data_IF_581176453019
#
_entry.id   IF_581176453019
#
_cell.length_a   1.000
_cell.length_b   1.000
_cell.length_c   1.000
_cell.angle_alpha   90.00
_cell.angle_beta   90.00
_cell.angle_gamma   90.00
#
_symmetry.space_group_name_H-M   'P 1'
#
loop_
_entity.id
_entity.type
_entity.pdbx_description
1 polymer ?
#
# COMPACT_ATOMS: atom_id res chain seq x y z
N UNK A 1 -9.78 -9.91 -3.32
CA UNK A 1 -9.34 -10.86 -2.15
C UNK A 1 -8.54 -9.50 -1.15
N UNK A 2 -8.92 -9.50 0.29
CA UNK A 2 -8.30 -7.99 1.05
C UNK A 2 -6.68 -8.92 0.83
N UNK A 3 -6.24 -7.57 1.42
CA UNK A 3 -4.48 -7.56 1.32
C UNK A 3 -4.39 -8.58 2.92
N UNK A 4 -3.27 -9.41 2.89
CA UNK A 4 -2.76 -10.45 3.43
C UNK A 4 -2.14 -9.38 4.90
N UNK A 5 -2.83 -9.15 5.79
CA UNK A 5 -1.89 -8.49 7.27
C UNK A 5 -1.60 -9.34 7.71
N UNK A 6 -0.42 -10.68 7.36
CA UNK A 6 0.56 -11.23 7.74
C UNK A 6 1.80 -11.34 6.91
N UNK A 7 1.52 -10.07 5.81
CA UNK A 7 2.47 -10.12 3.95
C UNK A 7 4.27 -10.55 5.21
N UNK A 8 4.58 -9.60 6.20
CA UNK A 8 5.79 -9.18 6.29
C UNK A 8 6.30 -10.92 7.12
N UNK A 9 5.72 -11.80 7.16
CA UNK A 9 5.54 -13.32 7.65
C UNK A 9 5.94 -14.16 6.26
N UNK A 10 5.37 -14.05 5.61
CA UNK A 10 5.13 -14.86 3.95
C UNK A 10 5.62 -14.42 2.87
N UNK A 11 5.76 -13.38 2.66
CA UNK A 11 6.12 -12.25 1.61
C UNK A 11 7.64 -11.91 1.60
N UNK A 12 8.19 -11.95 0.39
CA UNK A 12 10.06 -11.95 0.58
C UNK A 12 10.44 -10.19 0.72
N UNK A 13 10.91 -9.29 1.61
CA UNK A 13 11.59 -8.43 1.33
C UNK A 13 12.38 -8.05 -0.55
N UNK A 14 11.79 -7.65 -0.97
CA UNK A 14 12.55 -7.55 -2.65
C UNK A 14 13.53 -5.87 -2.66
N UNK A 15 12.96 -4.75 -1.74
CA UNK A 15 13.71 -4.03 -2.15
C UNK A 15 13.02 -2.41 -0.98
N UNK A 16 13.19 -1.62 -1.72
CA UNK A 16 12.90 -0.23 -1.87
C UNK A 16 12.73 0.76 -3.15
N UNK A 17 11.33 1.40 -2.78
CA UNK A 17 11.00 1.90 -4.12
C UNK A 17 9.94 3.21 -4.15
N UNK A 18 10.04 4.37 -4.31
CA UNK A 18 8.82 4.99 -4.02
C UNK A 18 9.24 5.79 -2.45
N UNK A 19 10.15 4.99 -1.88
CA UNK A 19 10.40 5.61 -0.71
C UNK A 19 9.89 4.82 0.76
N UNK A 20 9.13 3.00 0.13
CA UNK A 20 8.68 2.51 1.07
C UNK A 20 9.31 1.12 0.72
N UNK A 21 9.81 0.27 1.78
CA UNK A 21 9.69 -0.92 1.39
C UNK A 21 8.45 -1.84 0.39
N UNK A 22 9.14 -2.70 -0.23
CA UNK A 22 8.61 -3.60 -1.38
C UNK A 22 8.32 -5.04 -0.79
N UNK A 23 7.74 -5.43 -1.25
CA UNK A 23 7.06 -6.79 -0.90
C UNK A 23 6.96 -7.44 -2.02
N UNK A 24 7.69 -8.64 -1.94
CA UNK A 24 6.99 -9.46 -3.26
C UNK A 24 6.27 -10.47 -3.02
N UNK A 25 5.66 -11.39 -4.69
CA UNK A 25 6.13 -11.14 -5.90
C UNK A 25 6.03 -10.02 -6.42
N UNK A 26 7.08 -9.53 -7.19
CA UNK A 26 7.09 -8.22 -7.87
C UNK A 26 7.67 -8.95 -9.71
N UNK A 27 6.72 -9.04 -10.45
CA UNK A 27 6.65 -9.42 -12.00
C UNK A 27 5.79 -8.14 -12.53
N UNK A 28 6.32 -7.51 -13.38
CA UNK A 28 6.17 -5.88 -13.73
C UNK A 28 5.43 -6.50 -15.33
N UNK A 29 4.10 -6.33 -15.56
CA UNK A 29 4.01 -5.06 -15.04
C UNK A 29 2.38 -5.47 -14.51
N UNK A 30 2.34 -7.11 -14.45
CA UNK A 30 1.02 -8.01 -13.86
C UNK A 30 1.40 -7.82 -12.31
N UNK A 31 2.04 -8.02 -11.96
CA UNK A 31 2.41 -8.11 -10.63
C UNK A 31 3.13 -6.61 -10.18
N UNK A 32 2.81 -6.47 -9.18
CA UNK A 32 3.22 -5.21 -8.04
C UNK A 32 3.74 -5.83 -6.99
N UNK A 33 2.70 -6.60 -5.92
CA UNK A 33 3.07 -6.84 -4.88
C UNK A 33 2.83 -6.07 -3.59
N UNK A 34 3.03 -5.40 -2.54
CA UNK A 34 2.77 -4.66 -1.63
C UNK A 34 3.68 -3.93 -1.34
N UNK A 35 3.41 -2.49 -1.41
CA UNK A 35 4.40 -1.22 -0.75
C UNK A 35 3.83 -0.78 0.68
N UNK A 36 4.97 -0.45 1.36
CA UNK A 36 5.35 0.02 2.20
C UNK A 36 5.00 -0.98 3.62
N UNK A 37 5.51 -0.66 5.03
CA UNK A 37 5.52 -1.56 5.99
C UNK A 37 4.39 -1.62 7.50
N UNK A 38 4.60 -0.09 7.50
CA UNK A 38 3.03 0.53 8.78
C UNK A 38 1.91 0.52 7.96
N UNK A 39 2.02 1.56 6.49
CA UNK A 39 0.97 1.49 6.31
C UNK A 39 1.33 0.49 4.98
N UNK A 40 0.71 -0.31 4.52
CA UNK A 40 0.88 -1.58 3.86
C UNK A 40 -0.07 -0.94 2.47
N UNK A 41 -0.15 -0.53 1.43
CA UNK A 41 -0.85 -1.39 -0.07
C UNK A 41 -0.88 -2.43 -0.82
N UNK A 42 -1.69 -3.01 -1.18
CA UNK A 42 -1.71 -4.12 -2.07
C UNK A 42 -1.33 -3.33 -3.62
N UNK A 43 -0.27 -3.25 -4.20
CA UNK A 43 -0.91 -3.11 -5.59
C UNK A 43 -1.31 -3.93 -6.40
N UNK A 44 -1.19 -5.30 -6.42
CA UNK A 44 -2.03 -5.98 -7.17
C UNK A 44 -3.34 -6.24 -7.25
N UNK A 45 -3.91 -5.58 -6.34
CA UNK A 45 -5.93 -5.23 -5.76
C UNK A 45 -6.00 -3.45 -5.57
N UNK A 46 -5.24 -2.94 -5.57
CA UNK A 46 -5.39 -1.21 -5.56
C UNK A 46 -6.05 -1.20 -6.93
N UNK A 47 -7.36 -0.41 -6.96
CA UNK A 47 -8.26 0.47 -7.93
C UNK A 47 -7.92 1.81 -8.42
N UNK A 48 -6.85 1.92 -7.45
CA UNK A 48 -6.72 3.53 -7.71
C UNK A 48 -8.10 4.58 -7.44
N UNK A 49 -8.90 3.66 -6.37
CA UNK A 49 -10.69 4.40 -6.30
C UNK A 49 -9.96 5.76 -5.73
N UNK A 50 -8.99 6.41 -4.79
CA UNK A 50 -8.50 7.55 -4.59
C UNK A 50 -9.18 7.84 -3.12
N UNK A 51 -10.14 7.37 -2.16
CA UNK A 51 -11.01 7.91 -1.37
C UNK A 51 -9.68 8.10 -0.23
N UNK A 52 -9.12 6.70 0.06
CA UNK A 52 -7.50 6.91 0.89
C UNK A 52 -6.86 8.29 0.76
N UNK A 53 -6.26 9.00 -0.69
CA UNK A 53 -6.21 10.02 -0.65
C UNK A 53 -6.75 11.26 -0.42
N UNK A 54 -8.23 11.38 -0.74
CA UNK A 54 -9.15 12.58 0.32
C UNK A 54 -9.33 12.29 1.33
N UNK A 55 -9.35 11.25 2.16
CA UNK A 55 -9.71 11.21 3.46
C UNK A 55 -8.84 11.21 4.66
N UNK A 56 -7.26 10.71 3.49
CA UNK A 56 -6.26 11.23 4.83
C UNK A 56 -5.71 12.32 5.39
N UNK A 57 -6.13 12.19 6.96
CA UNK A 57 -6.00 13.78 7.41
C UNK A 57 -4.30 14.27 7.37
N UNK A 58 -3.68 13.45 7.16
CA UNK A 58 -2.08 13.57 7.78
C UNK A 58 -1.40 13.29 5.92
N UNK A 59 -2.01 13.23 4.82
CA UNK A 59 -1.71 13.24 3.47
C UNK A 59 -1.01 12.29 3.34
N UNK A 60 -1.03 10.67 3.68
CA UNK A 60 -0.63 9.62 3.64
C UNK A 60 0.36 8.91 2.23
N UNK A 61 -0.51 9.21 1.47
CA UNK A 61 -0.58 8.93 0.31
C UNK A 61 -0.13 9.88 -1.06
N UNK A 62 0.33 9.32 -2.06
CA UNK A 62 0.67 9.50 -3.53
C UNK A 62 0.50 9.23 -4.09
N UNK A 63 0.08 9.35 -5.63
CA UNK A 63 -0.51 8.38 -6.81
C UNK A 63 1.44 8.28 -7.26
N UNK A 64 1.85 6.81 -7.70
CA UNK A 64 2.30 6.32 -8.37
C UNK A 64 1.93 5.89 -9.60
N UNK A 65 2.75 5.53 -10.47
CA UNK A 65 2.11 5.42 -12.24
C UNK A 65 2.50 3.65 -12.31
N UNK A 66 1.84 3.31 -12.69
CA UNK A 66 1.95 1.64 -12.92
C UNK A 66 1.11 0.77 -14.09
N UNK A 67 1.69 1.33 -15.39
CA UNK A 67 1.13 1.61 -16.53
C UNK A 67 0.98 -0.19 -17.07
N UNK A 68 -0.01 -0.46 -17.37
CA UNK A 68 -0.19 -1.58 -18.22
C UNK A 68 -0.69 -2.83 -16.82
N UNK A 69 -0.55 -2.19 -16.09
CA UNK A 69 -1.37 -2.70 -14.81
C UNK A 69 -2.77 -3.45 -14.59
N UNK A 70 -3.12 -4.60 -14.71
CA UNK A 70 -4.79 -5.19 -15.08
C UNK A 70 -5.50 -4.57 -13.88
N UNK A 71 -5.76 -4.06 -13.11
CA UNK A 71 -6.23 -3.50 -11.92
C UNK A 71 -6.26 -2.02 -12.01
N UNK A 72 -5.31 -1.52 -12.13
CA UNK A 72 -5.69 -0.06 -12.43
C UNK A 72 -4.02 0.86 -12.74
N UNK A 73 -4.08 1.51 -13.89
CA UNK A 73 -2.59 2.42 -14.88
C UNK A 73 -1.98 3.22 -13.66
N UNK A 74 -2.61 3.23 -12.58
CA UNK A 74 -1.75 3.84 -11.22
C UNK A 74 -1.97 3.54 -9.67
N UNK A 75 -1.55 3.82 -8.51
CA UNK A 75 -2.18 3.18 -7.35
C UNK A 75 -1.67 4.03 -6.18
N UNK A 76 -1.90 3.82 -4.85
CA UNK A 76 -1.27 5.04 -3.80
C UNK A 76 -0.70 4.33 -3.56
N UNK A 77 0.59 4.77 -3.44
CA UNK A 77 1.85 4.52 -2.77
C UNK A 77 1.82 5.23 -1.66
N UNK A 78 2.06 4.56 -0.07
CA UNK A 78 2.12 5.26 0.96
C UNK A 78 3.20 5.56 1.53
N UNK A 79 3.39 7.02 0.96
CA UNK A 79 5.12 7.78 0.91
C UNK A 79 5.71 8.01 1.66
N UNK A 80 4.85 8.93 2.58
CA UNK A 80 4.40 9.33 4.22
C UNK A 80 4.16 8.15 5.28
N UNK A 81 4.33 6.93 5.25
CA UNK A 81 3.67 6.65 6.15
C UNK A 81 4.30 6.17 7.79
N UNK A 82 5.33 6.96 8.09
CA UNK A 82 5.53 7.49 8.94
C UNK A 82 4.89 8.51 9.52
N UNK A 83 4.51 9.23 9.32
CA UNK A 83 3.49 10.34 9.41
C UNK A 83 1.90 10.16 9.78
N UNK A 84 1.51 8.63 9.37
CA UNK A 84 0.55 8.06 9.73
C UNK A 84 0.14 7.75 11.54
N UNK A 85 -1.35 8.40 11.52
CA UNK A 85 -1.92 8.48 12.69
C UNK A 85 -2.58 7.33 12.85
N UNK A 86 -2.63 6.32 12.52
CA UNK A 86 -3.45 5.14 12.78
C UNK A 86 -4.68 5.05 13.01
N UNK A 87 -5.60 5.90 12.22
CA UNK A 87 -6.76 6.40 12.55
C UNK A 87 -7.44 6.05 11.51
N UNK A 88 -7.43 4.58 10.81
CA UNK A 88 -7.81 3.37 10.11
C UNK A 88 -9.14 3.91 9.40
N UNK A 89 -8.83 4.97 8.87
CA UNK A 89 -10.05 5.83 7.70
C UNK A 89 -9.95 4.93 6.49
N UNK A 90 -8.32 4.67 6.06
CA UNK A 90 -8.07 4.44 4.76
C UNK A 90 -8.35 3.04 4.84
N UNK A 91 -8.47 2.30 6.14
CA UNK A 91 -8.45 1.05 5.58
C UNK A 91 -10.31 0.37 5.31
N UNK A 92 -11.24 1.66 6.06
CA UNK A 92 -12.54 1.50 5.98
C UNK A 92 -12.88 1.77 4.86
N UNK A 93 -12.23 2.81 4.39
CA UNK A 93 -13.04 3.39 2.86
C UNK A 93 -12.58 2.69 1.50
N UNK A 94 -11.41 1.79 1.72
CA UNK A 94 -11.07 1.25 0.65
C UNK A 94 -11.73 0.01 0.17
N UNK A 95 -12.56 0.52 -1.13
CA UNK A 95 -13.54 -0.49 -1.87
C UNK A 95 -13.66 -2.27 -1.76
N UNK A 96 -11.82 -2.16 -1.57
CA UNK A 96 -11.27 -3.69 -1.98
C UNK A 96 -10.35 -4.26 -0.68
N UNK A 97 -10.43 -3.81 -0.01
CA UNK A 97 -9.58 -3.92 1.51
C UNK A 97 -8.24 -3.74 1.06
N UNK A 98 -7.59 -3.06 0.05
CA UNK A 98 -6.28 -3.28 -0.05
C UNK A 98 -5.53 -2.58 1.05
N UNK A 99 -5.22 -1.80 1.50
CA UNK A 99 -4.97 -1.34 2.97
C UNK A 99 -4.57 -1.79 4.27
N UNK A 100 -3.58 -2.65 4.81
CA UNK A 100 -3.49 -2.43 5.88
C UNK A 100 -2.76 -1.52 6.72
N UNK A 101 -2.92 -1.39 7.74
CA UNK A 101 -2.11 -0.53 8.84
C UNK A 101 -2.30 -1.02 10.36
N UNK A 102 -0.87 -1.42 10.57
CA UNK A 102 -0.64 -2.15 11.76
C UNK A 102 0.11 -0.92 12.69
N UNK A 103 -0.30 -0.43 13.67
CA UNK A 103 0.42 0.52 14.99
C UNK A 103 1.86 -0.14 15.48
N UNK A 104 2.04 -1.52 15.47
CA UNK A 104 3.15 -2.40 15.64
C UNK A 104 4.26 -2.43 14.73
N UNK A 105 4.13 -1.75 13.47
CA UNK A 105 4.84 -1.53 12.12
C UNK A 105 5.84 -0.34 12.59
N UNK A 106 4.87 0.68 13.14
CA UNK A 106 5.88 2.25 13.00
C UNK A 106 7.52 2.13 13.44
N UNK A 107 7.67 0.94 13.88
CA UNK A 107 9.02 1.02 14.55
C UNK A 107 10.16 -0.04 13.14
N UNK A 108 9.18 0.07 12.42
CA UNK A 108 9.80 -1.25 11.23
C UNK A 108 10.07 -0.45 10.02
N UNK A 109 9.92 0.84 9.88
CA UNK A 109 10.19 1.83 8.49
C UNK A 109 11.53 1.67 8.39
#
# INVERSE_FOLDING_TARGET
MAIDSNFEANRERVGEEDGVTVWGPVEPPEKQGIRGTHVAVDFDICLADGACLEDCPVDVFEWTDTPGHPESERKANPADEDQCIDCMLCVDVCPVDAIDVDPGRENRL
#
